data_IF_567376032694
#
_entry.id   IF_567376032694
#
_cell.length_a   1.000
_cell.length_b   1.000
_cell.length_c   1.000
_cell.angle_alpha   90.00
_cell.angle_beta   90.00
_cell.angle_gamma   90.00
#
_symmetry.space_group_name_H-M   'P 1'
#
loop_
_entity.id
_entity.type
_entity.pdbx_description
1 polymer ?
#
# COMPACT_ATOMS: atom_id res chain seq x y z
N UNK A 1 -3.19 -8.06 18.76
CA UNK A 1 -4.15 -7.64 20.03
C UNK A 1 -4.20 -6.47 20.10
N UNK A 2 -4.92 -5.53 20.11
CA UNK A 2 -4.74 -4.25 20.30
C UNK A 2 -4.63 -3.57 21.55
N UNK A 3 -5.34 -4.74 23.03
CA UNK A 3 -5.14 -4.01 23.95
C UNK A 3 -3.68 -4.47 24.61
N UNK A 4 -2.35 -5.57 24.23
CA UNK A 4 -1.01 -5.33 24.30
C UNK A 4 -0.81 -4.33 23.29
N UNK A 5 -1.09 -4.00 22.66
CA UNK A 5 -0.54 -2.33 21.98
C UNK A 5 -0.76 -0.96 22.94
N UNK A 6 -1.49 -1.47 23.38
CA UNK A 6 -1.50 -0.23 24.56
C UNK A 6 -1.20 -0.78 26.14
N UNK A 7 -1.10 -2.15 26.41
CA UNK A 7 -0.30 -2.01 27.51
C UNK A 7 1.15 -1.62 27.08
N UNK A 8 1.57 -1.98 26.32
CA UNK A 8 3.45 -1.21 25.75
C UNK A 8 3.71 -0.36 25.74
N UNK A 9 2.45 0.61 25.04
CA UNK A 9 2.55 2.19 25.28
C UNK A 9 2.46 2.38 26.34
N UNK A 10 1.81 2.29 27.35
CA UNK A 10 1.11 2.24 29.11
C UNK A 10 0.47 3.46 28.84
N UNK A 11 0.59 4.39 29.88
CA UNK A 11 -0.35 5.67 30.04
C UNK A 11 0.14 7.12 30.26
N UNK A 12 -0.04 7.88 29.53
CA UNK A 12 0.48 9.57 29.58
C UNK A 12 0.00 9.91 31.42
N UNK A 13 1.04 11.05 31.49
CA UNK A 13 0.11 11.74 32.93
C UNK A 13 -0.91 12.13 33.23
N UNK A 14 -1.80 12.23 32.04
CA UNK A 14 -3.34 12.75 32.54
C UNK A 14 -4.27 10.97 31.98
N UNK A 15 -3.79 10.22 32.51
CA UNK A 15 -3.61 9.00 32.37
C UNK A 15 -4.60 8.37 31.06
N UNK A 16 -4.60 9.12 30.05
CA UNK A 16 -4.95 8.16 28.94
C UNK A 16 -4.09 7.54 28.09
N UNK A 17 -4.40 6.10 27.59
CA UNK A 17 -3.12 5.06 26.42
C UNK A 17 -2.27 6.82 25.86
N UNK A 18 -1.09 5.97 25.77
CA UNK A 18 -0.07 6.93 25.06
C UNK A 18 -0.76 6.69 23.23
N UNK A 19 -0.96 5.35 22.96
CA UNK A 19 -1.91 5.23 21.75
C UNK A 19 -3.12 5.23 21.63
N UNK A 20 -3.53 5.29 20.18
CA UNK A 20 -5.07 5.04 20.21
C UNK A 20 -5.51 4.16 19.03
N UNK A 21 -6.21 3.69 18.59
CA UNK A 21 -6.91 3.55 17.08
C UNK A 21 -7.71 4.61 16.74
N UNK A 22 -7.65 5.38 15.76
CA UNK A 22 -8.21 6.14 14.40
C UNK A 22 -9.02 5.03 13.89
N UNK A 23 -10.11 5.80 14.65
CA UNK A 23 -11.25 4.49 13.57
C UNK A 23 -11.99 5.04 12.13
N UNK A 24 -11.26 6.28 11.96
CA UNK A 24 -11.77 6.47 10.38
C UNK A 24 -10.61 7.12 9.87
N UNK A 25 -9.03 7.05 9.84
CA UNK A 25 -8.40 6.65 9.33
C UNK A 25 -8.13 4.95 8.95
N UNK A 26 -8.35 3.93 9.91
CA UNK A 26 -8.37 2.85 10.49
C UNK A 26 -6.39 2.49 10.62
N UNK A 27 -5.93 3.51 11.46
CA UNK A 27 -4.74 3.42 11.57
C UNK A 27 -4.81 3.52 13.04
N UNK A 28 -2.82 3.10 13.73
CA UNK A 28 -2.51 3.38 15.20
C UNK A 28 -1.69 4.88 14.50
N UNK A 29 -2.06 5.82 15.95
CA UNK A 29 -1.81 7.22 16.25
C UNK A 29 -0.81 6.66 17.50
N UNK A 30 0.08 7.81 17.81
CA UNK A 30 0.98 7.84 19.18
C UNK A 30 0.67 9.47 19.37
N UNK A 31 0.65 9.52 20.79
CA UNK A 31 -0.84 10.92 21.41
C UNK A 31 0.90 11.69 21.49
N UNK A 32 0.59 12.98 21.87
CA UNK A 32 1.65 14.05 22.40
C UNK A 32 2.32 13.36 23.52
N UNK A 33 3.86 13.17 23.36
CA UNK A 33 3.99 12.57 25.11
C UNK A 33 4.49 11.08 25.25
N UNK A 34 4.19 10.56 24.03
CA UNK A 34 4.04 8.81 23.73
C UNK A 34 5.59 8.56 23.62
N UNK A 35 6.02 7.85 24.82
CA UNK A 35 7.27 7.72 24.71
C UNK A 35 7.42 6.37 23.50
N UNK A 36 8.44 6.78 22.33
CA UNK A 36 8.42 5.97 20.98
C UNK A 36 9.16 5.02 21.88
N UNK A 37 9.69 4.79 22.30
CA UNK A 37 10.94 3.65 22.77
C UNK A 37 9.97 1.96 23.16
N UNK A 38 8.80 2.28 23.57
CA UNK A 38 8.17 1.41 24.06
C UNK A 38 6.69 0.68 23.23
N UNK A 39 6.98 1.32 22.28
CA UNK A 39 6.08 0.62 20.81
C UNK A 39 6.68 0.55 19.85
N UNK A 40 8.38 0.71 19.77
CA UNK A 40 9.06 0.24 18.74
C UNK A 40 9.22 -0.65 18.01
N UNK A 41 8.43 -1.90 18.98
CA UNK A 41 7.85 -3.45 18.17
C UNK A 41 6.80 -3.12 17.76
N UNK A 42 6.04 -2.16 17.94
CA UNK A 42 4.86 -1.89 17.18
C UNK A 42 4.95 -1.19 15.69
N UNK A 43 5.99 -0.27 15.67
CA UNK A 43 5.70 0.45 14.54
C UNK A 43 6.35 0.07 13.57
N UNK A 44 5.84 0.50 12.49
CA UNK A 44 6.18 -0.52 10.95
C UNK A 44 7.80 -0.40 10.50
N UNK A 45 7.92 -1.43 10.25
CA UNK A 45 9.59 -1.92 9.96
C UNK A 45 9.58 -0.52 8.66
N UNK A 46 10.91 0.38 9.65
CA UNK A 46 10.87 1.56 8.76
C UNK A 46 12.01 0.84 7.35
N UNK A 47 12.62 -0.35 7.29
CA UNK A 47 13.18 -1.10 5.67
C UNK A 47 11.75 -1.66 5.04
N UNK A 48 10.74 -1.93 5.48
CA UNK A 48 9.40 -2.18 4.88
C UNK A 48 9.24 -0.62 4.35
N UNK A 49 9.54 0.14 3.67
CA UNK A 49 8.91 0.78 2.79
C UNK A 49 7.37 0.90 2.40
N UNK A 50 6.49 1.75 3.36
CA UNK A 50 5.02 1.73 2.48
C UNK A 50 5.51 1.94 1.50
N UNK A 51 5.08 1.37 0.38
CA UNK A 51 5.27 1.45 -1.41
C UNK A 51 4.57 3.03 -1.52
N UNK A 52 5.82 3.83 -1.61
CA UNK A 52 5.39 5.32 -2.34
C UNK A 52 6.59 5.45 -3.19
N UNK A 53 6.79 4.07 -4.37
CA UNK A 53 7.82 4.47 -5.49
C UNK A 53 6.01 4.35 -6.22
N UNK A 54 6.53 4.96 -7.79
CA UNK A 54 5.51 5.13 -8.35
C UNK A 54 5.06 3.61 -9.16
N UNK A 55 3.86 3.54 -8.69
CA UNK A 55 3.42 1.94 -8.49
C UNK A 55 2.96 1.68 -10.21
N UNK A 56 2.22 2.85 -10.64
CA UNK A 56 2.28 2.69 -12.10
C UNK A 56 3.34 2.82 -13.09
N UNK A 57 4.50 3.49 -12.75
CA UNK A 57 5.71 2.61 -13.85
C UNK A 57 6.36 1.42 -13.26
N UNK A 58 6.48 1.26 -11.86
CA UNK A 58 6.63 -0.51 -11.92
C UNK A 58 5.97 -1.35 -12.45
N UNK A 59 4.48 -0.77 -12.10
CA UNK A 59 3.27 -1.99 -12.98
C UNK A 59 3.33 -2.11 -14.71
N UNK A 60 4.05 -0.89 -15.51
CA UNK A 60 3.95 -0.61 -16.46
C UNK A 60 5.81 -1.31 -17.09
N UNK A 61 6.29 -1.25 -16.21
CA UNK A 61 7.60 -2.15 -16.55
C UNK A 61 7.55 -3.64 -16.93
N UNK A 62 6.06 -4.33 -15.35
CA UNK A 62 6.49 -5.59 -15.80
C UNK A 62 5.15 -5.86 -16.81
N UNK A 63 4.19 -5.34 -17.11
CA UNK A 63 3.21 -5.20 -18.44
C UNK A 63 4.13 -5.20 -19.76
N UNK A 64 4.77 -4.44 -19.84
CA UNK A 64 6.09 -3.95 -21.21
C UNK A 64 7.00 -5.53 -21.02
N UNK A 65 7.12 -5.89 -19.76
CA UNK A 65 7.97 -7.52 -19.94
C UNK A 65 7.40 -8.16 -20.11
N UNK A 66 6.07 -8.63 -19.56
CA UNK A 66 5.60 -9.71 -20.08
C UNK A 66 4.84 -9.63 -21.51
N UNK A 67 5.50 -8.48 -22.25
CA UNK A 67 4.98 -8.05 -23.67
C UNK A 67 3.97 -7.65 -23.92
N UNK A 68 2.94 -7.23 -22.90
CA UNK A 68 1.63 -6.04 -23.64
C UNK A 68 2.58 -4.86 -24.15
N UNK A 69 1.55 -4.58 -24.66
CA UNK A 69 1.63 -3.15 -25.32
C UNK A 69 0.88 -2.20 -24.92
N UNK A 70 0.82 -1.72 -23.57
CA UNK A 70 0.37 -0.69 -22.65
C UNK A 70 0.55 1.01 -23.35
N UNK A 71 -0.39 1.68 -23.81
CA UNK A 71 -0.15 2.89 -24.42
C UNK A 71 0.04 3.84 -23.67
N UNK A 72 1.24 4.37 -22.62
CA UNK A 72 1.06 5.50 -21.68
C UNK A 72 1.09 4.95 -20.50
N UNK A 73 0.84 5.31 -19.00
CA UNK A 73 0.59 4.95 -18.13
C UNK A 73 -0.43 3.92 -18.05
N UNK A 74 -0.47 3.15 -17.29
CA UNK A 74 -1.19 1.77 -17.41
C UNK A 74 -2.58 2.39 -16.20
N UNK A 75 -4.25 1.84 -16.72
CA UNK A 75 -5.17 2.29 -15.68
C UNK A 75 -5.07 1.44 -14.79
N UNK A 76 -5.19 1.94 -13.09
CA UNK A 76 -5.08 0.99 -11.92
C UNK A 76 -6.34 1.39 -10.80
N UNK A 77 -7.49 1.33 -11.59
CA UNK A 77 -8.98 1.90 -11.14
C UNK A 77 -9.36 0.30 -10.87
N UNK A 78 -8.97 -0.89 -10.88
CA UNK A 78 -9.33 -1.89 -10.77
C UNK A 78 -10.34 -2.75 -12.14
N UNK A 79 -10.75 -1.86 -13.13
CA UNK A 79 -11.41 -2.56 -14.24
C UNK A 79 -10.46 -2.66 -15.31
N UNK A 80 -10.68 -3.93 -15.92
CA UNK A 80 -10.05 -5.01 -16.74
C UNK A 80 -9.59 -4.54 -18.26
N UNK A 81 -8.60 -4.65 -18.63
CA UNK A 81 -7.92 -3.86 -19.97
C UNK A 81 -7.29 -4.39 -20.60
N UNK A 82 -7.74 -4.26 -22.02
CA UNK A 82 -7.33 -5.08 -22.98
C UNK A 82 -6.36 -4.19 -24.02
N UNK A 83 -5.28 -5.42 -24.32
CA UNK A 83 -4.46 -4.41 -24.97
C UNK A 83 -3.67 -5.32 -25.88
N UNK A 84 -2.75 -4.96 -26.85
CA UNK A 84 -1.93 -5.67 -28.12
C UNK A 84 -0.97 -6.08 -27.48
N UNK A 85 -0.19 -7.50 -27.57
CA UNK A 85 0.62 -8.10 -26.90
C UNK A 85 1.67 -7.95 -28.55
N UNK A 86 2.80 -8.08 -27.90
CA UNK A 86 4.18 -8.05 -28.91
C UNK A 86 4.16 -9.04 -30.66
N UNK A 87 3.43 -10.08 -29.67
CA UNK A 87 3.45 -11.31 -30.61
C UNK A 87 1.51 -11.06 -31.61
N UNK A 88 0.94 -9.98 -31.49
CA UNK A 88 -0.38 -10.22 -31.67
C UNK A 88 -0.73 -9.50 -33.11
N UNK A 89 -1.29 -10.31 -34.15
CA UNK A 89 -1.40 -9.54 -35.90
C UNK A 89 -2.35 -8.55 -36.21
N UNK A 90 -1.94 -7.80 -36.50
CA UNK A 90 -2.87 -6.96 -36.87
C UNK A 90 -4.11 -6.47 -36.15
N UNK A 91 -3.85 -5.68 -35.36
CA UNK A 91 -5.17 -5.58 -34.56
C UNK A 91 -5.74 -5.91 -33.50
N UNK A 92 -5.64 -7.29 -33.15
CA UNK A 92 -5.55 -8.18 -31.95
C UNK A 92 -5.40 -7.24 -30.61
N UNK A 93 -6.05 -7.41 -29.57
CA UNK A 93 -5.88 -7.27 -28.12
C UNK A 93 -5.84 -8.69 -27.63
N UNK A 94 -5.07 -9.32 -27.68
CA UNK A 94 -5.29 -10.84 -26.76
C UNK A 94 -4.62 -10.72 -25.13
N UNK A 95 -3.82 -9.70 -24.80
CA UNK A 95 -3.32 -9.34 -23.95
C UNK A 95 -4.53 -8.27 -22.85
N UNK A 96 -4.17 -8.92 -21.56
CA UNK A 96 -5.55 -8.65 -20.83
C UNK A 96 -4.66 -8.76 -19.31
N UNK A 97 -4.67 -6.94 -18.95
CA UNK A 97 -4.52 -6.79 -17.32
C UNK A 97 -5.84 -6.18 -16.26
N UNK A 98 -5.16 -5.69 -15.20
CA UNK A 98 -5.64 -5.44 -14.16
C UNK A 98 -4.72 -4.83 -13.03
N UNK A 99 -4.98 -3.75 -12.71
CA UNK A 99 -4.30 -3.09 -11.32
C UNK A 99 -4.89 -2.07 -10.53
N UNK A 100 -4.80 -2.19 -9.28
CA UNK A 100 -5.18 -1.85 -8.18
C UNK A 100 -4.62 -0.57 -7.59
N UNK A 101 -4.64 0.65 -7.24
CA UNK A 101 -4.28 1.90 -6.25
C UNK A 101 -4.76 2.07 -5.02
N UNK A 102 -5.51 1.08 -4.72
CA UNK A 102 -6.50 1.45 -3.11
C UNK A 102 -5.53 0.71 -2.11
N UNK A 103 -4.64 -0.12 -2.16
CA UNK A 103 -3.69 -0.23 -0.84
C UNK A 103 -4.13 -1.42 -0.30
N UNK A 104 -5.40 -2.23 -1.11
CA UNK A 104 -5.87 -3.17 -0.46
C UNK A 104 -5.22 -4.58 -1.35
N UNK A 105 -4.55 -5.27 -0.78
CA UNK A 105 -3.94 -6.68 -0.95
C UNK A 105 -5.30 -7.86 -1.15
#
# INVERSE_FOLDING_TARGET
>A
DRDKARLSAGRLSDGRAAIAWNKEEKLWFARPGCDLDRITDWLPDPSRRAGGGDAESEFLDVLTQAGLVVKGMPVMDGSRQRVATVDDKHGKKSGVYCGFLDRRP
#
